data_IF_085937860076
#
_entry.id   IF_085937860076
#
_cell.length_a   1.000
_cell.length_b   1.000
_cell.length_c   1.000
_cell.angle_alpha   90.00
_cell.angle_beta   90.00
_cell.angle_gamma   90.00
#
_symmetry.space_group_name_H-M   'P 1'
#
loop_
_entity.id
_entity.type
_entity.pdbx_description
1 polymer ?
#
# COMPACT_ATOMS: atom_id res chain seq x y z
N UNK A 1 3.85 8.49 8.34
CA UNK A 1 3.28 8.72 7.24
C UNK A 1 2.98 7.58 6.55
N UNK A 2 2.14 7.76 5.61
CA UNK A 2 0.99 6.83 5.02
C UNK A 2 1.70 6.03 3.83
N UNK A 3 1.70 4.88 3.70
CA UNK A 3 2.68 3.84 2.73
C UNK A 3 1.16 3.27 1.75
N UNK A 4 1.20 3.45 0.93
CA UNK A 4 -0.36 2.37 0.14
C UNK A 4 0.74 1.63 -0.79
N UNK A 5 0.96 0.28 -0.45
CA UNK A 5 1.50 -0.04 -1.03
C UNK A 5 0.65 -1.74 -1.59
N UNK A 6 1.50 -2.17 -3.38
CA UNK A 6 0.59 -2.67 -4.15
C UNK A 6 1.96 -3.87 -4.10
N UNK A 7 1.42 -5.16 -3.94
CA UNK A 7 2.29 -6.31 -4.30
C UNK A 7 1.50 -7.26 -5.44
N UNK A 8 2.12 -7.75 -6.49
CA UNK A 8 1.34 -9.11 -7.06
C UNK A 8 1.51 -10.14 -6.61
N UNK A 9 -0.42 -10.41 -6.61
CA UNK A 9 -0.43 -11.34 -5.88
C UNK A 9 0.06 -13.02 -6.40
N UNK A 10 1.24 -12.66 -7.17
CA UNK A 10 1.50 -14.09 -7.33
C UNK A 10 2.63 -14.55 -6.44
N UNK A 11 3.05 -12.93 -5.46
CA UNK A 11 3.37 -13.30 -4.62
C UNK A 11 5.21 -13.03 -4.65
N UNK A 12 5.92 -13.08 -3.75
CA UNK A 12 7.88 -13.23 -3.24
C UNK A 12 8.76 -11.99 -3.95
N UNK A 13 8.32 -10.74 -4.42
CA UNK A 13 8.93 -9.91 -5.30
C UNK A 13 8.40 -8.70 -4.34
N UNK A 14 9.54 -7.57 -4.45
CA UNK A 14 9.15 -6.56 -3.98
C UNK A 14 8.38 -5.30 -4.24
N UNK A 15 6.98 -4.69 -3.75
CA UNK A 15 6.51 -4.12 -4.09
C UNK A 15 6.36 -3.58 -5.46
N UNK A 16 5.27 -3.83 -6.37
CA UNK A 16 4.96 -3.15 -8.03
C UNK A 16 4.96 -1.58 -7.97
N UNK A 17 4.05 -0.92 -6.75
CA UNK A 17 4.01 0.37 -6.52
C UNK A 17 3.91 0.64 -5.38
N UNK A 18 4.47 1.68 -4.64
CA UNK A 18 4.17 2.65 -3.67
C UNK A 18 3.78 3.98 -3.70
N UNK A 19 2.99 4.32 -3.08
CA UNK A 19 2.30 5.58 -2.92
C UNK A 19 2.67 6.18 -1.25
N UNK A 20 3.49 7.06 -0.93
CA UNK A 20 4.01 7.48 0.13
C UNK A 20 3.08 8.96 0.13
N UNK A 21 1.89 9.04 1.34
CA UNK A 21 1.63 10.25 2.08
C UNK A 21 2.09 11.13 2.81
N UNK A 22 2.86 11.96 2.74
CA UNK A 22 2.68 13.27 4.25
C UNK A 22 2.27 13.28 4.80
N UNK A 23 1.96 13.44 6.27
CA UNK A 23 0.96 14.16 7.45
C UNK A 23 -0.93 13.41 6.70
N UNK A 24 -0.93 12.14 6.51
CA UNK A 24 -2.58 12.27 5.90
C UNK A 24 -3.37 12.31 7.57
N UNK A 25 -4.78 13.15 6.55
CA UNK A 25 -5.62 13.22 7.07
C UNK A 25 -7.00 12.06 6.84
N UNK A 26 -7.15 11.62 7.92
CA UNK A 26 -8.37 10.43 7.41
C UNK A 26 -10.50 11.25 7.69
N UNK A 27 -11.07 10.26 6.73
CA UNK A 27 -10.83 9.39 5.66
C UNK A 27 -10.16 10.15 4.71
N UNK A 28 -9.11 9.29 3.93
CA UNK A 28 -8.73 9.72 2.82
C UNK A 28 -8.29 9.01 1.54
N UNK A 29 -8.52 9.57 0.91
CA UNK A 29 -9.32 8.95 -0.77
C UNK A 29 -7.76 9.03 -1.45
N UNK A 30 -7.59 7.99 -2.23
CA UNK A 30 -5.93 8.27 -3.23
C UNK A 30 -6.16 7.16 -4.17
N UNK A 31 -5.48 7.27 -5.26
CA UNK A 31 -5.15 6.50 -6.11
C UNK A 31 -3.89 5.80 -6.25
N UNK A 32 -4.19 4.97 -7.03
CA UNK A 32 -2.29 4.20 -7.21
C UNK A 32 -2.26 3.96 -8.15
N UNK A 33 -1.08 4.36 -9.53
CA UNK A 33 -0.74 3.76 -10.68
C UNK A 33 0.49 3.69 -11.67
N UNK A 34 0.87 3.94 -12.50
CA UNK A 34 2.14 3.76 -12.90
C UNK A 34 3.28 4.99 -12.23
N UNK A 35 2.59 5.82 -12.64
CA UNK A 35 3.39 6.71 -11.83
C UNK A 35 3.96 6.76 -9.84
N UNK A 36 4.15 5.66 -9.81
CA UNK A 36 4.08 5.33 -8.30
C UNK A 36 5.06 3.96 -8.26
N UNK A 37 5.21 3.26 -9.42
CA UNK A 37 6.16 2.18 -9.83
C UNK A 37 7.41 2.48 -8.91
N UNK A 38 7.60 1.51 -8.69
CA UNK A 38 9.42 1.45 -7.77
C UNK A 38 10.42 1.18 -9.58
N UNK A 39 9.71 0.28 -10.44
CA UNK A 39 11.19 0.38 -11.14
C UNK A 39 10.54 1.14 -12.68
N UNK A 40 10.68 1.36 -13.32
CA UNK A 40 10.62 1.99 -14.32
C UNK A 40 10.84 0.90 -15.64
N UNK A 41 9.66 1.42 -16.51
CA UNK A 41 9.59 0.60 -18.03
C UNK A 41 8.73 -0.96 -17.52
N UNK A 42 8.57 -1.15 -16.51
CA UNK A 42 7.42 -2.14 -16.51
C UNK A 42 6.04 -1.66 -16.85
N UNK A 43 4.95 -2.72 -16.82
CA UNK A 43 3.39 -2.25 -17.22
C UNK A 43 3.37 -2.03 -16.24
N UNK A 44 2.18 -1.50 -15.50
CA UNK A 44 1.41 -1.62 -14.25
C UNK A 44 0.13 -2.24 -14.50
N UNK A 45 0.36 -3.90 -14.59
CA UNK A 45 -1.05 -4.69 -14.56
C UNK A 45 -0.96 -5.59 -13.98
N UNK A 46 -1.80 -6.52 -14.06
CA UNK A 46 -2.31 -7.83 -13.16
C UNK A 46 -3.12 -7.62 -11.82
N UNK A 47 -3.31 -8.60 -10.88
CA UNK A 47 -3.66 -8.78 -9.75
C UNK A 47 -2.41 -8.65 -8.52
N UNK A 48 -3.07 -7.65 -7.92
CA UNK A 48 -2.35 -6.81 -6.83
C UNK A 48 -3.25 -6.98 -5.55
N UNK A 49 -2.06 -7.55 -4.45
CA UNK A 49 -2.84 -7.21 -3.46
C UNK A 49 -2.44 -5.62 -2.36
N UNK A 50 -3.44 -5.38 -2.25
CA UNK A 50 -3.72 -3.89 -1.41
C UNK A 50 -3.53 -3.94 0.26
N UNK A 51 -1.96 -3.47 0.71
CA UNK A 51 -1.67 -3.08 1.73
C UNK A 51 -1.21 -1.77 2.32
N UNK A 52 -1.88 -1.38 4.08
CA UNK A 52 -1.72 -0.22 3.97
C UNK A 52 -0.97 0.63 5.14
N UNK A 53 -0.10 0.84 5.47
CA UNK A 53 0.89 1.02 6.91
C UNK A 53 0.72 2.63 7.25
N UNK A 54 0.40 2.87 8.22
CA UNK A 54 0.76 4.10 9.46
C UNK A 54 1.97 4.18 10.03
N UNK A 55 3.22 4.38 9.22
CA UNK A 55 4.25 4.85 9.83
C UNK A 55 4.79 5.49 10.89
N UNK A 56 5.14 5.68 12.39
CA UNK A 56 5.42 6.84 13.23
C UNK A 56 6.69 7.46 13.10
N UNK A 57 7.69 6.54 12.70
CA UNK A 57 9.14 7.14 12.49
C UNK A 57 10.02 7.81 11.18
N UNK A 58 8.74 7.46 10.37
CA UNK A 58 9.25 8.09 9.06
C UNK A 58 10.61 7.39 8.39
N UNK A 59 10.72 5.91 8.64
CA UNK A 59 11.68 4.68 7.95
C UNK A 59 11.16 3.82 7.90
N UNK A 60 10.69 3.96 6.13
CA UNK A 60 9.57 2.53 5.60
C UNK A 60 10.69 1.18 6.21
N UNK A 61 11.54 0.99 6.44
CA UNK A 61 12.59 -0.29 6.51
C UNK A 61 11.93 -0.54 8.13
N UNK A 62 12.09 0.33 9.02
CA UNK A 62 11.48 -0.29 10.55
C UNK A 62 10.12 -0.71 9.92
N UNK A 63 9.85 -1.69 11.42
CA UNK A 63 8.22 -1.75 11.90
C UNK A 63 8.19 -1.68 12.84
N UNK A 64 7.77 -0.31 13.44
CA UNK A 64 7.97 0.20 14.54
C UNK A 64 7.01 -0.26 15.68
N UNK A 65 6.96 -0.93 17.18
CA UNK A 65 5.92 -0.63 17.65
C UNK A 65 4.90 0.79 18.16
N UNK A 66 3.69 0.54 17.56
CA UNK A 66 2.78 1.48 17.11
C UNK A 66 2.33 2.06 15.94
N UNK A 67 3.07 1.20 14.85
CA UNK A 67 2.81 1.43 13.47
C UNK A 67 1.41 0.92 12.92
N UNK A 68 0.53 1.47 12.71
CA UNK A 68 -0.80 0.96 12.26
C UNK A 68 -0.61 0.24 10.29
N UNK A 69 -1.51 -1.14 10.49
CA UNK A 69 -1.27 -1.42 9.19
C UNK A 69 -2.83 -2.43 8.94
N UNK A 70 -2.89 -2.10 7.94
CA UNK A 70 -4.24 -3.18 7.20
C UNK A 70 -4.14 -3.37 6.03
N UNK A 71 -4.93 -4.59 5.60
CA UNK A 71 -5.12 -4.94 4.36
C UNK A 71 -6.14 -5.02 3.87
N UNK A 72 -6.58 -4.48 2.22
CA UNK A 72 -7.83 -4.83 1.87
C UNK A 72 -8.34 -6.08 1.72
N UNK A 73 -9.54 -5.97 2.33
CA UNK A 73 -10.11 -7.18 2.54
C UNK A 73 -10.44 -8.32 1.29
N UNK A 74 -10.95 -8.20 0.32
CA UNK A 74 -10.99 -8.76 -0.84
C UNK A 74 -10.03 -8.94 -1.63
N UNK A 75 -8.45 -8.91 -1.25
CA UNK A 75 -7.25 -9.00 -1.89
C UNK A 75 -7.67 -10.21 -2.55
N UNK A 76 -7.42 -10.63 -3.43
CA UNK A 76 -6.19 -9.47 -4.52
C UNK A 76 -7.32 -8.67 -5.35
N UNK A 77 -6.73 -7.60 -5.86
CA UNK A 77 -7.79 -6.61 -7.21
C UNK A 77 -6.90 -6.54 -8.49
N UNK A 78 -7.86 -6.47 -9.59
CA UNK A 78 -7.18 -6.24 -10.55
C UNK A 78 -7.16 -4.59 -10.35
N UNK A 79 -5.74 -4.60 -11.53
CA UNK A 79 -5.69 -2.74 -11.79
C UNK A 79 -6.64 -2.22 -12.42
N UNK A 80 -6.90 -1.19 -12.61
CA UNK A 80 -8.33 -0.51 -12.39
C UNK A 80 -9.27 -0.51 -11.26
N UNK A 81 -9.44 -1.29 -10.50
CA UNK A 81 -10.57 -1.39 -9.40
C UNK A 81 -10.51 0.07 -8.57
N UNK A 82 -11.86 -0.15 -8.16
CA UNK A 82 -12.03 1.15 -7.31
C UNK A 82 -12.51 0.93 -6.11
N UNK A 83 -12.92 1.76 -5.36
CA UNK A 83 -13.34 1.46 -3.67
C UNK A 83 -12.54 0.08 -3.36
N UNK A 84 -11.00 0.72 -3.30
CA UNK A 84 -10.73 -0.45 -2.35
C UNK A 84 -9.86 -0.02 -1.51
N UNK A 85 -11.32 0.15 -0.66
CA UNK A 85 -10.99 0.99 0.92
C UNK A 85 -10.04 -0.23 2.27
N UNK A 86 -9.37 0.86 2.14
CA UNK A 86 -8.54 -0.44 3.35
C UNK A 86 -8.92 0.15 4.93
N UNK A 87 -9.09 -0.09 5.96
CA UNK A 87 -8.97 0.22 7.14
C UNK A 87 -7.85 -0.10 7.89
N UNK A 88 -6.86 0.46 8.70
CA UNK A 88 -5.84 -0.10 9.75
C UNK A 88 -6.34 -0.08 11.06
N UNK A 89 -6.60 -1.58 11.21
CA UNK A 89 -6.84 -2.39 12.08
C UNK A 89 -5.85 -3.24 12.84
N UNK A 90 -4.66 -3.27 12.35
CA UNK A 90 -3.73 -3.67 13.15
C UNK A 90 -2.49 -2.84 13.79
N UNK A 91 -2.09 -2.73 14.99
CA UNK A 91 -1.14 -2.31 15.55
C UNK A 91 0.01 -3.40 15.68
N UNK A 92 0.96 -3.10 15.36
CA UNK A 92 2.39 -3.80 15.38
C UNK A 92 3.18 -3.35 16.87
N UNK A 93 3.33 -4.46 17.62
CA UNK A 93 3.26 -4.65 19.36
C UNK A 93 5.64 -4.33 19.56
#
# INVERSE_FOLDING_TARGET
ELFIIARPAAGGGPPLAVKKIDRPTFPLSYSLGAENMMTQGMPFTGKLNITVRLDQDGNPGTRGAGDLNGDFKKNPVEVGSKNVDVVLDQMTR
#
